data_IF_405545779154
#
_entry.id   IF_405545779154
#
_cell.length_a   1.000
_cell.length_b   1.000
_cell.length_c   1.000
_cell.angle_alpha   90.00
_cell.angle_beta   90.00
_cell.angle_gamma   90.00
#
_symmetry.space_group_name_H-M   'P 1'
#
loop_
_entity.id
_entity.type
_entity.pdbx_description
1 polymer ?
#
# COMPACT_ATOMS: atom_id res chain seq x y z
N UNK A 1 -3.16 -3.35 -22.71
CA UNK A 1 -3.00 -4.79 -21.61
C UNK A 1 -1.66 -4.65 -20.97
N UNK A 2 -0.84 -4.47 -20.81
CA UNK A 2 0.78 -4.88 -20.65
C UNK A 2 0.62 -4.12 -18.75
N UNK A 3 -0.93 -3.30 -18.41
CA UNK A 3 -0.68 -3.10 -17.12
C UNK A 3 -1.14 -4.09 -16.19
N UNK A 4 -2.11 -4.89 -16.36
CA UNK A 4 -2.65 -5.98 -15.94
C UNK A 4 -1.51 -7.12 -15.65
N UNK A 5 -0.26 -7.45 -16.59
CA UNK A 5 0.10 -8.49 -16.23
C UNK A 5 1.54 -8.50 -15.41
N UNK A 6 1.91 -6.67 -14.84
CA UNK A 6 2.96 -6.41 -14.17
C UNK A 6 2.37 -6.54 -12.63
N UNK A 7 0.45 -6.08 -12.51
CA UNK A 7 -0.14 -6.08 -11.44
C UNK A 7 -0.72 -7.21 -10.80
N UNK A 8 -0.36 -8.29 -11.60
CA UNK A 8 -0.83 -9.50 -11.21
C UNK A 8 0.46 -10.23 -10.60
N UNK A 9 2.01 -9.67 -10.91
CA UNK A 9 3.25 -9.69 -10.38
C UNK A 9 3.58 -9.35 -9.13
N UNK A 10 2.80 -8.20 -8.83
CA UNK A 10 2.99 -7.53 -7.72
C UNK A 10 2.38 -8.01 -6.47
N UNK A 11 1.48 -8.81 -6.50
CA UNK A 11 0.87 -9.58 -5.53
C UNK A 11 1.46 -11.23 -5.14
N UNK A 12 2.56 -11.11 -5.61
CA UNK A 12 3.67 -12.31 -5.43
C UNK A 12 4.07 -11.70 -4.89
N UNK A 13 4.95 -10.94 -4.80
CA UNK A 13 6.29 -10.30 -4.37
C UNK A 13 6.23 -10.38 -2.74
N UNK A 14 7.51 -10.83 -2.22
CA UNK A 14 8.12 -10.91 -1.08
C UNK A 14 7.89 -9.33 -0.64
N UNK A 15 7.44 -9.68 1.03
CA UNK A 15 7.54 -8.27 1.92
C UNK A 15 8.50 -7.32 1.41
N UNK A 16 9.67 -8.08 1.95
CA UNK A 16 10.90 -7.20 1.40
C UNK A 16 11.49 -6.59 0.28
N UNK A 17 10.50 -6.77 -0.94
CA UNK A 17 10.80 -6.37 -2.17
C UNK A 17 9.61 -5.27 -1.74
N UNK A 18 8.66 -5.58 -1.41
CA UNK A 18 7.42 -4.06 -1.24
C UNK A 18 8.11 -2.90 -0.32
N UNK A 19 9.04 -3.57 0.50
CA UNK A 19 9.60 -2.04 1.29
C UNK A 19 10.65 -1.63 0.75
N UNK A 20 11.68 -2.10 -0.10
CA UNK A 20 12.52 -1.98 -0.98
C UNK A 20 12.14 -1.14 -1.95
N UNK A 21 10.59 -1.33 -2.16
CA UNK A 21 10.32 -0.74 -3.80
C UNK A 21 10.23 0.92 -4.24
N UNK A 22 10.02 1.06 -5.32
CA UNK A 22 9.57 2.84 -5.21
C UNK A 22 8.22 2.95 -4.78
N UNK A 23 7.72 4.17 -3.96
CA UNK A 23 6.44 4.00 -3.31
C UNK A 23 5.23 4.09 -4.13
N UNK A 24 5.40 4.58 -5.48
CA UNK A 24 4.78 4.23 -6.37
C UNK A 24 4.25 2.61 -6.23
N UNK A 25 4.65 1.78 -5.81
CA UNK A 25 4.45 0.37 -5.87
C UNK A 25 3.28 0.19 -4.98
N UNK A 26 2.84 1.33 -4.45
CA UNK A 26 1.30 1.51 -3.51
C UNK A 26 0.00 0.98 -4.99
N UNK A 27 0.53 1.73 -5.77
CA UNK A 27 -0.95 2.08 -7.01
C UNK A 27 -0.59 0.53 -7.23
N UNK A 28 0.13 -0.32 -7.56
CA UNK A 28 0.14 -1.59 -8.41
C UNK A 28 -0.44 -2.51 -7.21
N UNK A 29 -0.31 -2.32 -6.07
CA UNK A 29 -0.39 -3.41 -4.52
C UNK A 29 -2.28 -2.91 -4.74
N UNK A 30 -2.82 -1.88 -5.38
CA UNK A 30 -4.20 -1.64 -5.83
C UNK A 30 -4.86 -2.67 -6.14
N UNK A 31 -3.72 -3.26 -7.29
CA UNK A 31 -4.87 -4.27 -8.28
C UNK A 31 -4.70 -5.53 -7.47
N UNK A 32 -4.39 -6.08 -6.69
CA UNK A 32 -4.36 -7.05 -6.11
C UNK A 32 -5.55 -7.41 -5.48
N UNK A 33 -5.79 -8.62 -5.76
CA UNK A 33 -7.61 -9.52 -5.78
C UNK A 33 -7.52 -9.24 -4.03
N UNK A 34 -6.20 -9.68 -3.19
CA UNK A 34 -5.66 -10.02 -1.82
C UNK A 34 -4.83 -10.06 -1.92
N UNK A 35 -4.01 -9.37 -0.29
CA UNK A 35 -2.82 -9.17 0.01
C UNK A 35 -2.80 -10.38 1.13
N UNK A 36 -1.55 -10.78 1.10
CA UNK A 36 -1.48 -11.83 2.41
C UNK A 36 -0.99 -10.86 3.78
N UNK A 37 -0.92 -11.40 4.76
CA UNK A 37 -0.69 -10.56 6.14
C UNK A 37 0.63 -10.50 5.94
N UNK A 38 1.56 -11.08 5.09
CA UNK A 38 3.12 -10.35 5.20
C UNK A 38 3.23 -9.34 4.43
N UNK A 39 2.19 -8.85 3.58
CA UNK A 39 2.61 -7.98 2.22
C UNK A 39 1.54 -6.77 2.99
N UNK A 40 0.19 -7.10 3.92
CA UNK A 40 -0.13 -6.01 4.79
C UNK A 40 0.81 -5.07 5.55
N UNK A 41 1.45 -6.18 6.26
CA UNK A 41 2.37 -5.52 7.22
C UNK A 41 3.66 -4.91 6.36
N UNK A 42 4.20 -5.09 5.34
CA UNK A 42 5.03 -4.06 4.73
C UNK A 42 4.28 -2.85 4.03
N UNK A 43 3.09 -3.46 3.94
CA UNK A 43 2.54 -2.07 2.83
C UNK A 43 2.41 -0.88 4.13
N UNK A 44 2.34 -1.43 5.40
CA UNK A 44 2.22 -0.65 6.30
C UNK A 44 3.44 0.20 6.61
N UNK A 45 4.53 -0.71 6.48
CA UNK A 45 5.86 -0.21 6.84
C UNK A 45 6.36 1.12 5.70
N UNK A 46 5.92 0.98 4.65
CA UNK A 46 5.98 1.68 3.43
C UNK A 46 4.68 2.83 3.79
N UNK A 47 3.75 3.10 4.09
CA UNK A 47 2.89 4.08 4.32
C UNK A 47 3.39 4.98 5.71
N UNK A 48 4.08 4.17 6.39
CA UNK A 48 4.29 5.08 7.74
C UNK A 48 5.77 5.83 7.38
N UNK A 49 6.37 5.23 6.27
CA UNK A 49 7.74 6.10 6.25
C UNK A 49 7.63 7.63 6.11
N UNK A 50 5.87 7.38 5.12
CA UNK A 50 5.80 8.94 4.75
C UNK A 50 6.72 9.31 3.25
N UNK A 51 7.42 9.03 3.23
CA UNK A 51 7.64 9.49 2.04
C UNK A 51 6.85 8.87 0.66
N UNK A 52 5.57 9.52 0.51
CA UNK A 52 4.78 8.33 -0.39
C UNK A 52 4.22 9.73 -0.74
N UNK A 53 3.07 9.17 -2.14
CA UNK A 53 2.41 10.17 -2.28
C UNK A 53 1.37 10.61 -1.62
N UNK A 54 1.00 9.44 -0.69
CA UNK A 54 -0.03 10.05 0.61
C UNK A 54 0.31 10.71 1.60
N UNK A 55 1.48 10.63 1.59
CA UNK A 55 2.75 11.55 2.88
C UNK A 55 2.38 10.68 4.29
N UNK A 56 2.69 11.49 5.34
CA UNK A 56 2.32 10.82 6.92
C UNK A 56 0.77 10.96 6.87
N UNK A 57 0.95 9.18 7.94
CA UNK A 57 -0.45 9.14 7.88
C UNK A 57 -1.27 10.00 9.19
N UNK A 58 -0.81 10.75 9.66
CA UNK A 58 -1.54 11.69 10.51
C UNK A 58 -1.76 12.99 9.35
N UNK A 59 -1.55 12.97 8.64
CA UNK A 59 -2.21 14.23 7.72
C UNK A 59 -3.50 13.72 6.63
N UNK A 60 -3.80 12.35 6.75
CA UNK A 60 -4.30 11.78 5.81
C UNK A 60 -6.06 12.55 5.97
N UNK A 61 -6.66 12.88 4.81
CA UNK A 61 -7.82 13.36 5.00
C UNK A 61 -8.63 12.14 3.93
N UNK A 62 -9.94 12.43 3.99
CA UNK A 62 -11.10 11.78 3.04
C UNK A 62 -10.51 11.34 1.48
N UNK A 63 -10.22 12.72 0.82
CA UNK A 63 -9.26 12.26 -0.43
C UNK A 63 -8.41 11.58 -0.42
N UNK A 64 -7.46 11.48 0.27
CA UNK A 64 -6.05 10.55 0.79
C UNK A 64 -6.75 9.21 0.76
N UNK A 65 -7.83 8.92 2.03
CA UNK A 65 -8.27 7.75 2.14
C UNK A 65 -9.02 7.30 0.91
N UNK A 66 -9.72 7.90 -0.21
CA UNK A 66 -10.62 7.43 -0.86
C UNK A 66 -9.58 7.26 -1.94
N UNK A 67 -8.30 7.89 -2.30
CA UNK A 67 -7.05 7.36 -3.43
C UNK A 67 -6.67 6.10 -2.76
N UNK A 68 -6.22 6.04 -1.39
CA UNK A 68 -5.79 4.53 -1.37
C UNK A 68 -6.40 3.45 -1.28
N UNK A 69 -7.80 3.40 -1.54
CA UNK A 69 -9.16 2.83 -2.50
C UNK A 69 -8.94 1.47 -1.55
N UNK A 70 -8.64 -0.03 -2.31
CA UNK A 70 -9.19 -1.11 -1.77
C UNK A 70 -7.49 -1.17 -0.93
N UNK A 71 -6.45 -0.43 -0.96
CA UNK A 71 -5.42 -0.52 0.24
C UNK A 71 -5.73 -0.13 1.66
N UNK A 72 -7.64 0.70 1.88
CA UNK A 72 -7.55 0.90 2.99
C UNK A 72 -7.97 -0.25 4.08
N UNK A 73 -8.32 -1.21 3.88
CA UNK A 73 -8.71 -2.86 4.03
C UNK A 73 -7.40 -3.37 4.53
N UNK A 74 -6.52 -3.10 4.23
CA UNK A 74 -5.34 -3.47 4.63
C UNK A 74 -4.72 -3.08 5.66
N UNK A 75 -4.71 -1.64 5.95
CA UNK A 75 -4.71 -0.86 7.19
C UNK A 75 -4.81 -1.85 8.52
N UNK A 76 -3.17 -1.66 9.43
CA UNK A 76 -3.04 -2.37 10.69
C UNK A 76 -3.82 -0.89 11.49
N UNK A 77 -3.94 -1.58 12.98
CA UNK A 77 -4.21 -0.81 14.12
C UNK A 77 -3.09 0.49 14.31
N UNK A 78 -1.81 0.86 14.40
CA UNK A 78 -0.91 1.70 13.54
C UNK A 78 -1.27 2.70 13.29
N UNK A 79 -1.24 2.14 11.72
CA UNK A 79 -1.64 3.15 10.69
C UNK A 79 -2.95 3.74 10.88
N UNK A 80 -3.85 2.57 11.41
CA UNK A 80 -5.57 3.52 11.68
C UNK A 80 -5.18 4.39 12.69
N UNK A 81 -4.41 4.70 13.67
CA UNK A 81 -4.32 5.21 15.13
C UNK A 81 -3.67 6.54 14.25
N UNK A 82 -3.53 6.38 13.58
CA UNK A 82 -2.56 8.24 12.88
C UNK A 82 -3.37 8.99 12.65
N UNK A 83 -4.70 7.94 11.57
CA UNK A 83 -5.37 8.67 10.49
C UNK A 83 -6.67 9.67 11.51
#
# INVERSE_FOLDING_TARGET
EQLGSLGTLVCDMEPETIVASDPGILENLKLCPALTGAQRDALNAVLLEGDTVYRDPSSWDLWTLQNLGPLVLALNQTTLSLV
#
